data_IF_028311193563
#
_entry.id   IF_028311193563
#
_cell.length_a   1.000
_cell.length_b   1.000
_cell.length_c   1.000
_cell.angle_alpha   90.00
_cell.angle_beta   90.00
_cell.angle_gamma   90.00
#
_symmetry.space_group_name_H-M   'P 1'
#
loop_
_entity.id
_entity.type
_entity.pdbx_description
1 polymer ?
#
# COMPACT_ATOMS: atom_id res chain seq x y z
N UNK A 1 10.79 -27.64 11.57
CA UNK A 1 9.59 -27.27 10.89
C UNK A 1 8.62 -27.18 11.38
N UNK A 2 7.99 -26.37 12.02
CA UNK A 2 6.83 -25.97 12.28
C UNK A 2 5.48 -26.45 10.95
N UNK A 3 5.00 -27.02 10.40
CA UNK A 3 3.82 -27.41 10.00
C UNK A 3 2.84 -25.84 9.42
N UNK A 4 3.39 -25.45 7.94
CA UNK A 4 2.98 -24.50 7.57
C UNK A 4 1.44 -25.28 7.33
N UNK A 5 0.36 -24.31 7.03
CA UNK A 5 -0.88 -24.50 6.85
C UNK A 5 -1.11 -25.43 5.82
N UNK A 6 -1.29 -26.48 6.21
CA UNK A 6 -2.16 -27.40 4.48
C UNK A 6 -3.37 -27.21 3.91
N UNK A 7 -4.08 -26.19 5.06
CA UNK A 7 -5.27 -25.36 4.34
C UNK A 7 -5.42 -24.45 5.70
N UNK A 8 -6.36 -22.93 5.32
CA UNK A 8 -6.92 -22.56 4.06
C UNK A 8 -5.57 -21.96 3.42
N UNK A 9 -5.41 -22.27 1.81
CA UNK A 9 -4.54 -20.96 1.16
C UNK A 9 -5.18 -19.93 0.46
N UNK A 10 -4.55 -18.76 0.17
CA UNK A 10 -4.92 -17.90 -0.84
C UNK A 10 -5.59 -18.17 -2.25
N UNK A 11 -6.49 -17.60 -2.48
CA UNK A 11 -6.84 -18.35 -4.15
C UNK A 11 -7.74 -19.44 -3.97
N UNK A 12 -8.33 -20.17 -3.02
CA UNK A 12 -8.84 -21.36 -2.82
C UNK A 12 -10.42 -21.11 -2.77
N UNK A 13 -11.09 -19.87 -2.83
CA UNK A 13 -12.23 -19.45 -2.48
C UNK A 13 -12.29 -19.17 -0.93
N UNK A 14 -12.01 -19.95 0.08
CA UNK A 14 -12.10 -20.09 1.25
C UNK A 14 -11.57 -18.64 2.44
N UNK A 15 -12.52 -18.58 3.06
CA UNK A 15 -12.30 -17.44 4.02
C UNK A 15 -11.02 -17.86 5.24
N UNK A 16 -9.74 -16.74 5.08
CA UNK A 16 -8.79 -17.06 6.19
C UNK A 16 -8.90 -17.01 7.29
N UNK A 17 -10.35 -16.01 7.40
CA UNK A 17 -10.13 -15.74 8.98
C UNK A 17 -11.77 -15.51 9.18
N UNK A 18 -12.68 -16.07 9.84
CA UNK A 18 -13.88 -15.87 10.28
C UNK A 18 -14.02 -14.85 11.56
N UNK A 19 -14.62 -13.38 11.25
CA UNK A 19 -14.94 -12.67 12.17
C UNK A 19 -16.20 -13.11 12.64
N UNK A 20 -15.89 -13.11 14.00
CA UNK A 20 -17.37 -14.20 14.76
C UNK A 20 -18.31 -13.11 15.65
N UNK A 21 -17.99 -11.43 14.96
CA UNK A 21 -19.03 -10.54 15.63
C UNK A 21 -17.95 -10.11 17.08
N UNK A 22 -16.99 -10.52 17.51
CA UNK A 22 -16.51 -9.95 18.72
C UNK A 22 -16.30 -8.38 18.74
N UNK A 23 -16.71 -7.84 19.74
CA UNK A 23 -16.64 -6.63 19.57
C UNK A 23 -15.18 -6.27 20.80
N UNK A 24 -14.03 -5.63 20.26
CA UNK A 24 -12.60 -5.19 20.62
C UNK A 24 -12.51 -4.18 21.52
N UNK A 25 -13.48 -3.20 21.47
CA UNK A 25 -13.38 -2.07 22.35
C UNK A 25 -12.22 -0.96 22.05
N UNK A 26 -12.07 -1.04 20.90
CA UNK A 26 -10.51 -0.38 20.15
C UNK A 26 -11.12 0.00 18.37
N UNK A 27 -10.03 0.82 17.91
CA UNK A 27 -10.21 0.83 16.29
C UNK A 27 -10.43 -0.70 15.39
N UNK A 28 -10.10 -1.47 15.71
CA UNK A 28 -10.89 -2.94 15.54
C UNK A 28 -11.93 -2.94 15.44
N UNK A 29 -13.27 -2.65 16.02
CA UNK A 29 -14.48 -1.92 15.82
C UNK A 29 -15.51 -1.21 14.51
N UNK A 30 -14.55 -0.25 14.60
CA UNK A 30 -14.88 0.98 13.59
C UNK A 30 -14.16 -0.12 11.89
N UNK A 31 -13.34 -0.65 12.03
CA UNK A 31 -12.95 -1.26 10.85
C UNK A 31 -13.25 -2.36 10.86
N UNK A 32 -13.99 -3.37 11.09
CA UNK A 32 -15.02 -4.14 11.18
C UNK A 32 -16.44 -3.70 10.66
N UNK A 33 -17.00 -2.58 11.61
CA UNK A 33 -18.37 -1.96 10.63
C UNK A 33 -18.07 -1.29 9.48
N UNK A 34 -16.87 -0.40 9.46
CA UNK A 34 -16.73 0.31 8.34
C UNK A 34 -15.66 -0.36 6.80
N UNK A 35 -15.27 -0.93 6.93
CA UNK A 35 -14.03 -1.45 6.50
C UNK A 35 -12.46 -0.91 6.62
N UNK A 36 -12.69 0.10 6.86
CA UNK A 36 -11.47 0.87 7.59
C UNK A 36 -11.14 1.54 9.03
N UNK A 37 -10.37 1.61 9.20
CA UNK A 37 -9.64 2.75 10.57
C UNK A 37 -8.70 3.37 10.20
N UNK A 38 -8.73 4.52 11.13
CA UNK A 38 -7.12 4.90 11.52
C UNK A 38 -7.17 4.93 13.15
N UNK A 39 -5.57 4.43 12.99
CA UNK A 39 -5.02 4.43 14.07
C UNK A 39 -3.80 5.49 14.25
N UNK A 40 -3.98 6.05 15.68
CA UNK A 40 -4.01 7.43 16.20
C UNK A 40 -2.39 7.34 16.31
N UNK A 41 -1.48 8.31 16.35
CA UNK A 41 -0.36 8.21 17.01
C UNK A 41 0.73 7.46 17.05
N UNK A 42 0.46 6.31 15.85
CA UNK A 42 1.27 5.29 15.59
C UNK A 42 2.79 5.30 15.85
N UNK A 43 3.23 6.29 14.86
CA UNK A 43 4.97 7.04 15.60
C UNK A 43 4.80 8.29 16.21
N UNK A 44 6.10 9.20 16.71
CA UNK A 44 5.72 10.44 17.11
C UNK A 44 5.89 11.35 15.83
N UNK A 45 5.21 12.60 16.07
CA UNK A 45 5.89 13.84 15.40
C UNK A 45 7.07 13.97 14.87
N UNK A 46 7.92 13.38 15.91
CA UNK A 46 9.83 13.54 15.86
C UNK A 46 9.77 12.17 14.47
N UNK A 47 9.08 11.27 14.87
CA UNK A 47 9.48 10.38 13.83
C UNK A 47 8.95 10.46 12.61
N UNK A 48 7.98 11.05 12.78
CA UNK A 48 7.31 11.15 11.23
C UNK A 48 7.75 12.16 10.56
N UNK A 49 8.55 13.43 11.27
CA UNK A 49 9.46 14.23 10.51
C UNK A 49 10.47 13.86 9.73
N UNK A 50 11.60 12.59 10.50
CA UNK A 50 12.27 12.10 10.64
C UNK A 50 12.19 11.26 8.99
N UNK A 51 11.10 10.65 8.72
CA UNK A 51 11.00 10.19 7.98
C UNK A 51 10.76 10.79 6.43
N UNK A 52 9.69 12.02 6.64
CA UNK A 52 9.50 13.01 5.75
C UNK A 52 10.75 13.77 4.88
N UNK A 53 11.51 13.92 6.14
CA UNK A 53 13.01 14.68 5.67
C UNK A 53 13.55 13.29 4.69
N UNK A 54 13.64 12.34 5.07
CA UNK A 54 14.49 10.82 4.67
C UNK A 54 13.87 10.84 3.22
N UNK A 55 12.75 11.16 2.81
CA UNK A 55 11.97 10.80 1.72
C UNK A 55 12.39 11.93 0.72
N UNK A 56 12.30 13.17 1.29
CA UNK A 56 13.24 14.13 0.41
C UNK A 56 15.02 13.85 0.60
N UNK A 57 15.72 13.98 1.04
CA UNK A 57 16.97 13.55 1.28
C UNK A 57 17.03 12.53 0.09
N UNK A 58 16.23 11.52 -0.09
CA UNK A 58 16.08 10.70 -1.50
C UNK A 58 15.80 10.89 -2.90
N UNK A 59 14.57 11.96 -2.78
CA UNK A 59 14.50 12.33 -4.02
C UNK A 59 15.69 13.16 -4.97
N UNK A 60 16.22 14.00 -3.79
CA UNK A 60 17.30 14.85 -3.99
C UNK A 60 18.56 14.15 -4.47
N UNK A 61 18.92 12.92 -3.83
CA UNK A 61 19.91 11.72 -3.94
C UNK A 61 20.18 11.64 -5.24
N UNK A 62 19.39 11.88 -5.99
CA UNK A 62 19.36 11.41 -8.00
C UNK A 62 19.93 12.75 -8.64
N UNK A 63 20.01 13.88 -8.05
CA UNK A 63 21.22 14.64 -8.27
C UNK A 63 20.06 15.65 -9.65
N UNK A 64 19.17 15.63 -9.64
CA UNK A 64 18.15 15.88 -10.88
C UNK A 64 18.00 17.36 -10.71
N UNK A 65 18.07 17.94 -9.59
CA UNK A 65 18.13 19.55 -9.58
C UNK A 65 16.91 19.85 -9.30
N UNK A 66 15.90 18.81 -8.24
CA UNK A 66 14.73 18.88 -7.23
C UNK A 66 15.28 19.92 -5.97
N UNK A 67 14.24 21.05 -5.84
CA UNK A 67 14.25 21.43 -5.05
C UNK A 67 12.71 21.32 -4.45
N UNK A 68 12.22 20.94 -2.68
CA UNK A 68 11.45 21.10 -2.21
C UNK A 68 10.83 22.24 -1.90
N UNK A 69 11.55 23.42 -2.21
CA UNK A 69 10.96 24.85 -1.98
C UNK A 69 10.84 25.82 -3.09
N UNK A 70 11.34 25.27 -4.33
CA UNK A 70 11.14 25.64 -5.47
C UNK A 70 10.09 24.98 -6.24
N UNK A 71 8.63 25.35 -6.71
CA UNK A 71 7.73 24.53 -7.47
C UNK A 71 8.63 24.60 -9.20
N UNK A 72 9.09 25.38 -9.46
CA UNK A 72 9.82 25.22 -11.20
C UNK A 72 10.28 23.89 -11.34
N UNK A 73 10.80 23.38 -10.02
CA UNK A 73 11.65 22.12 -10.31
C UNK A 73 10.50 21.02 -9.60
N UNK A 74 9.48 21.42 -9.97
CA UNK A 74 8.74 20.28 -9.77
C UNK A 74 8.09 19.55 -10.59
N UNK A 75 8.73 18.77 -11.89
CA UNK A 75 8.87 18.41 -13.13
C UNK A 75 8.80 16.88 -12.85
N UNK A 76 9.20 16.09 -13.80
CA UNK A 76 9.04 14.48 -14.17
C UNK A 76 11.02 15.02 -14.44
N UNK A 77 11.22 15.75 -15.30
CA UNK A 77 12.69 15.90 -15.74
C UNK A 77 13.47 16.17 -14.23
N UNK A 78 12.99 16.79 -13.76
CA UNK A 78 13.62 16.82 -11.78
C UNK A 78 14.01 15.75 -10.96
N UNK A 79 13.09 14.86 -11.11
CA UNK A 79 12.58 13.40 -10.37
C UNK A 79 12.53 12.17 -10.85
N UNK A 80 13.24 11.22 -9.99
CA UNK A 80 13.35 9.78 -10.42
C UNK A 80 11.64 9.32 -11.09
N UNK A 81 11.97 8.74 -11.63
CA UNK A 81 10.73 7.76 -12.44
C UNK A 81 9.51 7.37 -11.31
N UNK A 82 8.09 8.06 -11.22
CA UNK A 82 7.49 7.54 -10.52
C UNK A 82 6.23 6.90 -10.97
N UNK A 83 5.34 6.17 -10.42
CA UNK A 83 3.64 5.52 -11.17
C UNK A 83 3.13 7.21 -10.23
N UNK A 84 1.91 7.38 -11.12
CA UNK A 84 1.29 8.29 -11.24
C UNK A 84 1.68 10.05 -10.21
N UNK A 85 2.94 10.04 -10.59
CA UNK A 85 3.71 11.67 -9.67
C UNK A 85 3.82 11.87 -8.30
N UNK A 86 3.91 10.40 -7.81
CA UNK A 86 4.96 10.60 -6.40
C UNK A 86 4.76 9.26 -5.85
N UNK A 87 4.21 8.08 -6.81
CA UNK A 87 4.30 6.63 -6.21
C UNK A 87 5.80 6.18 -6.69
N UNK A 88 6.48 5.81 -5.77
CA UNK A 88 7.94 5.41 -5.99
C UNK A 88 8.39 3.61 -5.14
N UNK A 89 8.11 2.60 -6.15
CA UNK A 89 8.41 1.42 -6.42
C UNK A 89 9.50 0.88 -6.43
N UNK A 90 10.04 1.70 -7.49
CA UNK A 90 11.92 1.33 -8.01
C UNK A 90 12.62 1.87 -7.66
N UNK A 91 13.76 1.23 -8.24
CA UNK A 91 15.56 2.18 -7.53
C UNK A 91 15.57 1.10 -6.52
N UNK A 92 15.15 0.30 -6.27
CA UNK A 92 14.84 -0.11 -4.67
C UNK A 92 14.64 0.37 -3.42
N UNK A 93 13.81 1.21 -3.60
CA UNK A 93 13.39 2.20 -2.55
C UNK A 93 12.64 1.47 -1.78
N UNK A 94 11.89 0.57 -2.03
CA UNK A 94 10.80 -0.56 -0.83
C UNK A 94 11.85 -1.27 -0.03
N UNK A 95 13.59 -1.32 -0.14
CA UNK A 95 14.54 -1.31 1.09
C UNK A 95 15.07 -0.46 1.43
N UNK A 96 14.89 0.90 1.08
CA UNK A 96 15.46 2.15 2.00
C UNK A 96 15.82 1.62 3.47
N UNK A 97 16.68 2.18 3.91
CA UNK A 97 16.85 2.17 5.76
C UNK A 97 15.59 2.67 6.31
N UNK A 98 15.06 3.81 6.18
CA UNK A 98 13.86 4.23 6.30
C UNK A 98 12.94 3.68 6.36
N UNK A 99 12.52 3.26 5.20
CA UNK A 99 11.03 2.17 4.76
C UNK A 99 11.03 0.93 5.75
N UNK A 100 12.44 0.45 5.66
CA UNK A 100 12.59 -0.56 7.02
C UNK A 100 12.24 0.01 8.69
N UNK A 101 12.60 0.50 8.90
CA UNK A 101 12.98 1.58 10.08
C UNK A 101 10.94 1.60 10.30
N UNK A 102 10.56 1.92 8.85
CA UNK A 102 8.95 2.46 9.29
C UNK A 102 7.77 1.44 9.63
N UNK A 103 8.78 -0.08 8.70
CA UNK A 103 7.49 -1.43 8.71
C UNK A 103 8.05 -1.79 10.52
N UNK A 104 9.17 -1.76 10.60
CA UNK A 104 9.68 -1.88 12.44
C UNK A 104 9.27 -0.91 13.38
N UNK A 105 8.69 0.35 13.00
CA UNK A 105 8.15 0.80 14.68
C UNK A 105 6.83 -0.02 15.53
N UNK A 106 7.28 0.17 16.83
CA UNK A 106 6.71 -1.34 17.54
C UNK A 106 5.01 -1.20 17.60
N UNK A 107 4.36 -0.01 17.25
CA UNK A 107 3.23 0.42 17.08
C UNK A 107 2.90 0.09 15.95
N UNK A 108 3.45 0.23 15.01
CA UNK A 108 3.38 -0.07 13.55
C UNK A 108 3.31 -1.75 13.76
N UNK A 109 4.07 -2.25 13.82
CA UNK A 109 4.10 -3.86 14.55
C UNK A 109 2.58 -4.66 15.18
N UNK A 110 2.26 -3.70 16.43
CA UNK A 110 1.72 -4.15 17.65
C UNK A 110 -0.09 -3.59 16.50
N UNK A 111 -0.02 -2.94 15.84
CA UNK A 111 -1.20 -2.69 15.21
C UNK A 111 -1.68 -3.86 14.18
N UNK A 112 -0.66 -4.05 13.46
CA UNK A 112 -0.42 -5.63 12.34
C UNK A 112 -0.75 -6.87 13.22
N UNK A 113 -0.13 -7.13 14.36
CA UNK A 113 -0.27 -8.23 14.92
C UNK A 113 -1.68 -7.93 16.03
N UNK A 114 -2.12 -6.88 16.30
CA UNK A 114 -3.97 -6.87 16.70
C UNK A 114 -4.75 -6.78 15.81
N UNK A 115 -4.90 -6.43 15.05
CA UNK A 115 -5.38 -6.94 13.80
C UNK A 115 -5.65 -8.44 13.22
N UNK A 116 -4.52 -9.15 13.10
CA UNK A 116 -4.35 -10.55 12.44
C UNK A 116 -4.41 -11.35 13.78
N UNK A 117 -4.70 -11.27 15.19
CA UNK A 117 -4.01 -11.67 16.16
C UNK A 117 -3.13 -12.66 16.24
N UNK A 118 -2.17 -12.50 15.40
CA UNK A 118 -0.42 -13.37 15.92
C UNK A 118 0.95 -12.00 15.19
N UNK A 119 1.69 -12.36 16.34
CA UNK A 119 3.11 -11.44 15.68
C UNK A 119 3.55 -12.21 14.54
N UNK A 120 3.42 -13.35 13.85
CA UNK A 120 3.41 -14.30 12.42
C UNK A 120 3.48 -13.52 11.62
N UNK A 121 4.08 -12.63 11.48
CA UNK A 121 3.64 -11.39 10.35
C UNK A 121 4.41 -11.47 8.53
N UNK A 122 4.17 -11.94 7.72
CA UNK A 122 4.75 -11.33 6.35
C UNK A 122 4.20 -9.70 6.28
N UNK A 123 5.66 -8.82 5.66
CA UNK A 123 5.52 -7.08 5.17
C UNK A 123 5.40 -7.49 4.09
N UNK A 124 4.59 -6.63 2.93
CA UNK A 124 4.60 -6.00 1.48
C UNK A 124 6.10 -5.39 1.29
N UNK A 125 7.00 -5.45 0.19
CA UNK A 125 7.81 -4.48 -0.07
C UNK A 125 7.29 -3.48 -0.89
N UNK A 126 6.40 -2.83 -0.47
CA UNK A 126 5.50 -1.72 -0.87
C UNK A 126 6.18 -0.52 -1.16
N UNK A 127 5.98 0.48 -1.91
CA UNK A 127 6.16 2.01 -2.06
C UNK A 127 6.50 2.72 -1.08
N UNK A 128 6.68 3.99 -1.11
CA UNK A 128 6.33 5.01 -0.45
C UNK A 128 5.73 6.07 -1.32
N UNK A 129 4.84 6.88 -1.38
CA UNK A 129 4.41 7.96 -1.92
C UNK A 129 5.02 9.77 -1.75
N UNK A 130 5.52 10.10 -2.57
CA UNK A 130 6.22 11.34 -2.22
C UNK A 130 5.46 12.41 -3.65
N UNK A 131 4.16 12.75 -2.92
CA UNK A 131 3.33 13.61 -4.29
C UNK A 131 3.29 15.15 -4.01
N UNK A 132 4.35 15.72 -4.91
CA UNK A 132 4.10 17.27 -5.46
C UNK A 132 3.00 18.30 -5.47
N UNK A 133 2.48 18.84 -4.99
CA UNK A 133 1.23 19.65 -5.30
C UNK A 133 1.48 20.37 -6.34
N UNK A 134 0.77 20.47 -7.32
CA UNK A 134 0.66 21.31 -8.54
C UNK A 134 1.34 21.13 -9.12
N UNK A 135 2.27 19.69 -9.54
CA UNK A 135 3.21 19.46 -10.69
C UNK A 135 2.52 19.58 -11.91
N UNK A 136 2.82 20.13 -12.79
CA UNK A 136 2.61 20.95 -14.50
C UNK A 136 2.12 19.54 -15.24
N UNK A 137 3.40 18.60 -15.02
CA UNK A 137 3.90 17.68 -15.86
C UNK A 137 2.46 16.43 -15.74
N UNK A 138 1.96 15.78 -14.86
CA UNK A 138 0.96 15.23 -14.33
C UNK A 138 -0.31 15.75 -14.54
N UNK A 139 -0.97 14.22 -15.86
CA UNK A 139 -2.21 13.93 -15.61
C UNK A 139 -2.84 13.42 -14.52
N UNK A 140 -4.37 13.54 -13.86
CA UNK A 140 -4.93 12.74 -12.88
C UNK A 140 -5.98 12.79 -12.81
N UNK A 141 -6.93 11.30 -12.95
CA UNK A 141 -8.02 11.57 -13.15
C UNK A 141 -8.87 9.87 -11.94
N UNK A 142 -9.76 10.61 -11.24
CA UNK A 142 -10.19 9.56 -10.08
C UNK A 142 -10.58 7.99 -10.96
N UNK A 143 -10.29 6.72 -10.23
CA UNK A 143 -10.06 6.05 -10.46
C UNK A 143 -10.55 5.26 -9.33
N UNK A 144 -11.99 4.89 -8.68
CA UNK A 144 -12.49 3.97 -7.71
C UNK A 144 -12.16 2.25 -8.21
N UNK A 145 -11.56 2.05 -7.19
CA UNK A 145 -11.11 0.68 -7.61
C UNK A 145 -10.94 -0.27 -6.46
N UNK A 146 -11.17 -1.48 -6.18
CA UNK A 146 -10.55 -2.27 -5.03
C UNK A 146 -9.49 -3.75 -5.77
N UNK A 147 -8.78 -4.11 -4.80
CA UNK A 147 -7.35 -4.56 -4.86
C UNK A 147 -7.22 -6.13 -4.49
N UNK A 148 -9.03 -6.60 -3.66
CA UNK A 148 -9.62 -7.77 -3.29
C UNK A 148 -9.79 -8.64 -5.10
N UNK A 149 -9.22 -9.65 -5.59
CA UNK A 149 -10.15 -10.51 -6.59
C UNK A 149 -11.47 -11.04 -5.67
N UNK A 150 -12.62 -11.03 -7.04
CA UNK A 150 -13.75 -11.52 -6.59
C UNK A 150 -13.17 -13.14 -6.35
N UNK A 151 -12.44 -13.72 -6.59
CA UNK A 151 -12.79 -14.82 -6.75
C UNK A 151 -11.83 -15.42 -5.09
N UNK A 152 -11.13 -14.67 -4.46
CA UNK A 152 -10.84 -14.74 -3.09
C UNK A 152 -12.33 -14.49 -1.99
N UNK A 153 -12.36 -15.45 -1.23
CA UNK A 153 -13.65 -15.02 -0.21
C UNK A 153 -12.88 -14.66 0.87
N UNK A 154 -14.39 -13.82 2.02
CA UNK A 154 -13.72 -13.33 3.09
C UNK A 154 -12.18 -12.23 3.07
N UNK A 155 -11.84 -11.21 4.36
CA UNK A 155 -10.97 -10.62 3.92
C UNK A 155 -9.55 -11.29 3.63
N UNK A 156 -8.92 -10.89 2.78
CA UNK A 156 -7.35 -11.88 2.76
C UNK A 156 -6.20 -10.63 2.77
N UNK A 157 -6.66 -9.73 2.97
CA UNK A 157 -5.67 -8.66 2.60
C UNK A 157 -5.79 -7.09 3.54
N UNK A 158 -5.28 -6.54 4.11
CA UNK A 158 -5.70 -5.22 4.56
C UNK A 158 -4.17 -4.78 4.76
N UNK A 159 -4.59 -3.31 3.70
CA UNK A 159 -3.41 -2.21 3.25
C UNK A 159 -3.33 -1.44 4.09
N UNK A 160 -2.25 -0.52 4.40
CA UNK A 160 -1.91 0.57 5.07
C UNK A 160 -1.26 1.56 4.93
N UNK A 161 -1.01 2.78 5.25
CA UNK A 161 -0.74 3.84 5.06
C UNK A 161 -0.28 4.77 5.77
N UNK A 162 0.64 4.57 6.33
CA UNK A 162 1.57 5.71 7.70
C UNK A 162 1.31 7.03 7.08
N UNK A 163 1.41 8.31 8.26
CA UNK A 163 1.37 9.61 7.83
C UNK A 163 2.14 9.96 8.05
N UNK A 164 3.08 11.09 7.03
CA UNK A 164 4.09 11.94 7.52
C UNK A 164 4.02 12.92 7.90
N UNK A 165 3.11 13.97 7.59
CA UNK A 165 2.79 15.22 7.39
C UNK A 165 1.00 15.39 7.73
N UNK A 166 0.71 16.52 8.32
CA UNK A 166 -0.62 16.75 8.40
C UNK A 166 -1.48 16.80 7.07
N UNK A 167 -2.42 16.15 6.56
CA UNK A 167 -3.04 16.20 5.30
C UNK A 167 -4.40 16.43 6.09
N UNK A 168 -5.04 17.78 5.38
CA UNK A 168 -6.35 17.90 5.21
C UNK A 168 -7.46 17.49 3.87
N UNK A 169 -8.84 18.32 3.63
CA UNK A 169 -9.00 17.95 3.17
C UNK A 169 -8.59 18.68 1.40
N UNK A 170 -7.72 19.01 0.84
CA UNK A 170 -7.38 19.33 0.02
C UNK A 170 -5.47 19.22 -0.11
N UNK A 171 -4.81 18.39 0.59
CA UNK A 171 -3.69 17.99 0.68
C UNK A 171 -3.52 16.93 -0.42
N UNK A 172 -4.50 16.05 -1.00
CA UNK A 172 -4.20 14.96 -1.70
C UNK A 172 -4.65 13.62 -0.76
N UNK A 173 -4.69 12.38 -1.12
CA UNK A 173 -4.05 11.08 -0.56
C UNK A 173 -5.42 10.34 -0.75
N UNK A 174 -5.57 9.57 0.11
CA UNK A 174 -6.58 8.44 -0.03
C UNK A 174 -8.21 8.66 0.72
N UNK A 175 -8.86 8.32 -0.87
CA UNK A 175 -10.49 8.65 -0.69
C UNK A 175 -10.83 7.44 -0.22
N UNK A 176 -11.49 6.54 0.97
CA UNK A 176 -12.53 5.48 0.85
C UNK A 176 -13.75 5.43 0.95
N UNK A 177 -14.53 4.43 0.75
CA UNK A 177 -15.89 4.43 0.10
C UNK A 177 -16.02 3.40 1.96
N UNK A 178 -16.51 3.90 2.56
CA UNK A 178 -16.98 3.31 4.24
C UNK A 178 -18.21 2.32 3.99
N UNK A 179 -17.94 1.04 4.17
CA UNK A 179 -18.77 0.10 4.29
C UNK A 179 -18.69 -0.71 2.60
N UNK A 180 -17.48 0.05 2.12
CA UNK A 180 -18.25 -1.16 0.80
C UNK A 180 -18.12 -2.23 0.68
N UNK A 181 -16.70 -2.64 1.86
CA UNK A 181 -16.13 -4.02 1.78
C UNK A 181 -17.26 -4.95 2.08
N UNK A 182 -18.50 -4.94 2.55
CA UNK A 182 -19.37 -5.62 3.23
C UNK A 182 -20.38 -6.06 1.82
N UNK A 183 -20.27 -5.12 0.99
CA UNK A 183 -21.45 -5.49 0.13
C UNK A 183 -20.30 -6.02 -1.36
N UNK A 184 -18.73 -5.90 -0.84
CA UNK A 184 -18.11 -6.88 -1.81
C UNK A 184 -18.88 -8.27 -2.28
N UNK A 185 -19.34 -9.07 -1.90
CA UNK A 185 -19.48 -10.32 -2.43
C UNK A 185 -20.79 -10.21 -3.05
N UNK A 186 -21.63 -8.88 -2.51
CA UNK A 186 -22.77 -8.63 -2.94
C UNK A 186 -22.90 -8.45 -4.48
N UNK A 187 -22.08 -7.44 -4.68
CA UNK A 187 -21.84 -6.76 -6.12
C UNK A 187 -21.26 -7.55 -7.08
N UNK A 188 -20.39 -8.78 -6.57
CA UNK A 188 -19.64 -9.43 -7.21
C UNK A 188 -20.46 -10.66 -7.52
N UNK A 189 -21.87 -10.93 -6.86
CA UNK A 189 -23.00 -12.66 -7.41
C UNK A 189 -23.09 -12.81 -8.29
N UNK A 190 -23.03 -11.39 -9.70
CA UNK A 190 -22.86 -11.62 -11.11
C UNK A 190 -21.86 -10.87 -11.45
N UNK A 191 -21.85 -11.38 -13.15
CA UNK A 191 -20.64 -10.97 -13.52
C UNK A 191 -20.35 -9.53 -13.72
N UNK A 192 -19.65 -8.68 -13.67
CA UNK A 192 -19.20 -7.31 -13.45
C UNK A 192 -17.88 -7.11 -14.65
N UNK A 193 -18.02 -5.92 -15.09
CA UNK A 193 -17.07 -5.54 -16.16
C UNK A 193 -16.14 -4.39 -15.25
N UNK A 194 -15.37 -4.33 -15.42
CA UNK A 194 -14.54 -3.44 -15.31
C UNK A 194 -14.48 -1.70 -15.91
N UNK A 195 -14.34 -0.99 -15.46
CA UNK A 195 -14.05 0.09 -16.38
C UNK A 195 -12.91 -0.17 -17.24
N UNK A 196 -12.83 0.80 -18.17
CA UNK A 196 -11.79 0.90 -19.25
C UNK A 196 -10.88 2.34 -19.07
N UNK A 197 -10.65 2.58 -18.05
CA UNK A 197 -9.85 3.38 -17.43
C UNK A 197 -8.34 3.42 -18.44
N UNK A 198 -7.58 4.64 -18.43
CA UNK A 198 -6.34 4.93 -18.99
C UNK A 198 -5.22 4.35 -18.38
N UNK A 199 -5.37 3.99 -17.26
CA UNK A 199 -4.27 3.37 -16.30
C UNK A 199 -4.82 2.10 -16.31
N UNK A 200 -5.55 1.22 -16.65
CA UNK A 200 -5.90 -0.42 -16.18
C UNK A 200 -4.96 -1.30 -17.10
N UNK A 201 -4.63 -1.94 -16.38
CA UNK A 201 -3.11 -2.64 -17.02
C UNK A 201 -3.43 -3.45 -18.19
N UNK A 202 -2.88 -3.86 -19.15
CA UNK A 202 -3.18 -4.83 -20.34
C UNK A 202 -3.42 -5.69 -19.77
N UNK A 203 -4.98 -6.07 -20.82
CA UNK A 203 -5.21 -7.81 -20.47
C UNK A 203 -4.05 -9.12 -20.17
N UNK A 204 -2.87 -9.30 -21.26
CA UNK A 204 -1.84 -9.76 -21.24
C UNK A 204 -1.14 -9.78 -19.41
N UNK A 205 -0.99 -9.05 -18.60
CA UNK A 205 -0.62 -8.76 -17.53
C UNK A 205 -1.40 -9.77 -16.80
N UNK A 206 -2.50 -9.75 -16.95
CA UNK A 206 -3.70 -10.92 -15.81
C UNK A 206 -3.42 -10.71 -14.46
N UNK A 207 -4.03 -9.26 -14.32
CA UNK A 207 -4.23 -8.46 -13.09
C UNK A 207 -4.98 -8.69 -12.45
N UNK A 208 -4.84 -9.92 -11.47
CA UNK A 208 -5.82 -10.68 -10.58
C UNK A 208 -6.58 -9.34 -9.44
N UNK A 209 -5.93 -8.77 -8.96
CA UNK A 209 -6.08 -8.35 -7.31
C UNK A 209 -6.31 -6.83 -7.79
N UNK A 210 -7.15 -6.32 -8.68
CA UNK A 210 -7.60 -4.95 -9.38
C UNK A 210 -8.84 -5.33 -9.70
N UNK A 211 -9.70 -4.25 -9.47
CA UNK A 211 -10.85 -3.97 -10.26
C UNK A 211 -11.49 -2.62 -10.09
N UNK A 212 -11.62 -1.94 -11.19
CA UNK A 212 -11.90 -0.63 -11.42
C UNK A 212 -13.34 -0.38 -11.65
N UNK A 213 -13.94 0.12 -10.76
CA UNK A 213 -15.34 0.33 -10.71
C UNK A 213 -15.61 1.57 -11.93
N UNK A 214 -17.11 1.35 -12.27
CA UNK A 214 -17.73 2.42 -13.27
C UNK A 214 -18.49 3.20 -12.31
N UNK A 215 -18.82 4.26 -13.09
CA UNK A 215 -19.57 5.39 -12.05
C UNK A 215 -21.20 4.50 -11.63
N UNK A 216 -21.40 3.89 -12.69
CA UNK A 216 -22.86 3.26 -12.16
C UNK A 216 -22.90 2.40 -10.76
N UNK A 217 -21.53 1.88 -10.78
CA UNK A 217 -20.89 0.98 -9.46
C UNK A 217 -20.86 1.50 -8.38
N UNK A 218 -20.48 2.81 -8.51
CA UNK A 218 -20.34 3.60 -7.50
C UNK A 218 -21.54 3.85 -6.60
N UNK A 219 -22.36 4.80 -7.86
CA UNK A 219 -23.56 4.77 -7.37
C UNK A 219 -24.79 3.90 -7.12
N UNK A 220 -24.05 2.47 -7.31
CA UNK A 220 -25.23 1.33 -6.59
C UNK A 220 -24.54 1.19 -4.99
N UNK A 221 -22.73 1.33 -4.85
CA UNK A 221 -23.01 1.15 -3.29
C UNK A 221 -23.68 2.48 -2.58
N UNK A 222 -23.88 4.10 -3.32
CA UNK A 222 -24.03 4.69 -2.60
C UNK A 222 -25.32 4.80 -2.22
N UNK A 223 -26.19 4.42 -3.19
CA UNK A 223 -27.55 3.92 -2.87
C UNK A 223 -28.30 3.03 -2.06
N UNK A 224 -26.95 1.92 -1.28
CA UNK A 224 -27.15 1.08 0.05
C UNK A 224 -26.42 1.99 0.65
N UNK A 225 -25.98 3.16 1.03
CA UNK A 225 -25.80 3.58 2.58
C UNK A 225 -24.26 3.90 2.33
N UNK A 226 -23.23 3.25 1.47
CA UNK A 226 -22.04 3.84 1.61
C UNK A 226 -21.78 5.17 1.18
N UNK A 227 -20.74 5.54 1.72
CA UNK A 227 -19.72 7.08 0.90
C UNK A 227 -18.70 7.14 0.96
N UNK A 228 -18.33 7.96 -0.24
CA UNK A 228 -17.05 7.75 -0.35
C UNK A 228 -16.32 9.56 0.61
N UNK A 229 -14.70 9.40 1.52
CA UNK A 229 -15.05 9.66 2.42
C UNK A 229 -13.14 10.20 2.18
N UNK A 230 -12.80 11.81 1.90
CA UNK A 230 -11.32 11.62 2.02
C UNK A 230 -10.92 11.73 3.60
N UNK A 231 -9.81 10.70 3.62
CA UNK A 231 -9.26 10.69 4.67
C UNK A 231 -8.03 11.31 4.95
N UNK A 232 -8.93 12.41 6.29
CA UNK A 232 -7.79 12.91 7.05
C UNK A 232 -6.57 12.69 8.03
N UNK A 233 -5.50 13.19 8.15
CA UNK A 233 -4.24 11.86 9.20
C UNK A 233 -3.50 13.28 9.60
N UNK A 234 -3.15 12.66 10.84
CA UNK A 234 -2.47 13.82 11.54
C UNK A 234 -0.94 13.14 11.01
N UNK A 235 0.27 13.80 11.67
CA UNK A 235 1.28 13.34 11.86
C UNK A 235 1.53 12.32 12.13
N UNK A 236 2.29 10.63 11.96
CA UNK A 236 1.92 9.48 12.77
C UNK A 236 0.85 9.06 12.54
N UNK A 237 -0.11 9.07 12.00
CA UNK A 237 -1.69 8.45 12.31
C UNK A 237 -0.86 7.18 11.12
N UNK A 238 -1.77 6.39 11.22
CA UNK A 238 -1.82 4.92 9.94
C UNK A 238 -3.13 4.45 9.95
N UNK A 239 -3.70 5.05 8.64
CA UNK A 239 -4.99 4.47 8.54
C UNK A 239 -4.41 2.90 7.81
N UNK A 240 -5.61 2.11 7.83
CA UNK A 240 -6.02 0.75 7.59
C UNK A 240 -7.04 0.30 6.58
N UNK A 241 -7.03 -0.21 5.53
CA UNK A 241 -8.55 -0.64 4.63
C UNK A 241 -8.16 -2.21 4.53
N UNK A 242 -9.15 -2.98 4.27
CA UNK A 242 -9.91 -3.90 3.95
C UNK A 242 -9.64 -3.97 1.96
N UNK A 243 -8.59 -4.65 1.68
CA UNK A 243 -8.40 -4.20 0.29
C UNK A 243 -9.55 -4.87 -0.62
N UNK A 244 -10.98 -5.05 -0.10
CA UNK A 244 -12.16 -5.24 -0.88
C UNK A 244 -12.75 -4.05 -0.59
N UNK A 245 -12.68 -2.61 0.41
CA UNK A 245 -12.94 -1.44 0.48
C UNK A 245 -12.37 -0.60 -0.89
N UNK A 246 -13.42 0.05 -1.50
CA UNK A 246 -13.59 0.88 -2.53
C UNK A 246 -12.58 2.10 -2.20
N UNK A 247 -11.45 2.27 -3.06
CA UNK A 247 -10.46 3.47 -2.50
C UNK A 247 -10.27 4.06 -4.08
N UNK A 248 -9.51 5.19 -4.11
CA UNK A 248 -8.66 5.60 -4.71
C UNK A 248 -7.51 6.89 -4.51
N UNK A 249 -6.38 7.04 -5.04
CA UNK A 249 -5.70 8.56 -4.32
C UNK A 249 -6.82 9.59 -4.99
N UNK A 250 -6.29 10.70 -4.44
CA UNK A 250 -6.86 12.37 -5.03
C UNK A 250 -5.61 12.86 -5.00
N UNK A 251 -5.47 13.57 -6.13
CA UNK A 251 -4.34 14.88 -6.09
C UNK A 251 -4.32 15.71 -5.24
N UNK A 252 -2.98 16.31 -4.48
CA UNK A 252 -3.13 17.36 -3.98
C UNK A 252 -3.65 18.80 -4.47
N UNK A 253 -4.28 19.39 -4.20
CA UNK A 253 -4.61 21.11 -4.67
C UNK A 253 -4.19 21.81 -3.63
N UNK A 254 -3.58 21.82 -2.31
CA UNK A 254 -3.10 22.36 -1.36
C UNK A 254 -1.71 22.89 -1.64
N UNK A 255 -0.79 23.20 -0.56
CA UNK A 255 0.48 23.98 -0.73
C UNK A 255 1.76 22.53 -0.32
N UNK A 256 0.84 21.25 0.33
CA UNK A 256 2.00 20.99 0.95
C UNK A 256 2.27 19.39 0.29
N UNK A 257 3.61 19.22 0.12
CA UNK A 257 4.02 17.58 0.01
C UNK A 257 3.35 16.56 0.29
N UNK A 258 3.40 15.40 -0.14
CA UNK A 258 2.66 14.71 0.23
C UNK A 258 3.23 13.32 1.15
N UNK A 259 3.52 12.66 2.26
CA UNK A 259 4.35 11.68 2.57
C UNK A 259 3.62 10.92 3.38
N UNK A 260 4.39 9.45 2.47
CA UNK A 260 3.30 9.15 3.32
C UNK A 260 4.16 7.40 2.95
N UNK A 261 4.31 6.52 3.71
CA UNK A 261 4.50 5.19 3.28
C UNK A 261 3.32 4.16 3.08
N UNK A 262 3.45 3.06 2.10
CA UNK A 262 2.21 2.01 2.13
C UNK A 262 3.08 0.97 3.16
N UNK A 263 2.41 0.29 3.46
CA UNK A 263 2.60 -0.89 4.51
C UNK A 263 1.45 -1.71 4.61
N UNK A 264 1.99 -3.16 4.41
CA UNK A 264 1.02 -3.80 4.90
C UNK A 264 1.34 -5.44 5.11
N UNK A 265 1.01 -5.53 6.02
CA UNK A 265 1.29 -7.12 6.56
C UNK A 265 -0.08 -7.94 6.83
N UNK A 266 0.39 -9.33 6.30
CA UNK A 266 -0.60 -10.66 6.61
C UNK A 266 -0.02 -11.52 7.64
N UNK A 267 -0.47 -12.45 8.32
CA UNK A 267 -0.03 -13.69 8.81
C UNK A 267 0.57 -14.69 7.61
N UNK A 268 2.31 -15.29 8.30
CA UNK A 268 2.82 -15.96 7.10
C UNK A 268 2.26 -17.08 7.61
N UNK A 269 1.14 -17.22 7.80
CA UNK A 269 0.44 -19.26 7.48
C UNK A 269 -0.31 -18.76 6.35
N UNK A 270 -0.49 -17.81 5.79
CA UNK A 270 -1.53 -17.49 4.66
C UNK A 270 -0.57 -17.67 3.04
N UNK A 271 0.74 -17.86 3.16
CA UNK A 271 1.83 -18.03 2.43
C UNK A 271 2.03 -19.77 2.32
N UNK A 272 1.75 -19.28 0.34
CA UNK A 272 2.28 -21.35 0.42
C UNK A 272 3.92 -20.50 0.18
N UNK A 273 4.49 -21.85 0.32
CA UNK A 273 6.31 -22.15 0.13
C UNK A 273 6.31 -21.59 -0.84
N UNK A 274 6.09 -21.63 -2.18
CA UNK A 274 6.61 -20.97 -3.39
C UNK A 274 6.39 -19.62 -3.12
N UNK A 275 5.54 -18.85 -2.59
CA UNK A 275 5.65 -17.33 -2.21
C UNK A 275 6.23 -17.02 -1.17
N UNK A 276 6.45 -17.72 -0.06
CA UNK A 276 7.47 -17.56 0.84
C UNK A 276 9.18 -17.51 -0.13
N UNK A 277 9.55 -18.65 -0.61
CA UNK A 277 10.32 -18.88 -0.93
C UNK A 277 10.71 -17.38 -1.96
N UNK A 278 10.21 -17.32 -2.85
CA UNK A 278 10.45 -15.79 -4.04
C UNK A 278 10.68 -14.87 -3.11
N UNK A 279 9.48 -14.51 -2.21
CA UNK A 279 9.92 -12.78 -1.31
C UNK A 279 11.21 -13.45 -0.67
N UNK A 280 11.39 -14.37 -0.34
CA UNK A 280 12.68 -14.02 0.46
C UNK A 280 14.28 -14.08 -0.48
N UNK A 281 13.79 -14.40 -1.85
CA UNK A 281 14.71 -14.14 -2.89
C UNK A 281 14.72 -12.44 -3.68
N UNK A 282 13.40 -12.05 -3.03
CA UNK A 282 13.18 -10.26 -3.67
C UNK A 282 14.23 -9.64 -2.01
N UNK A 283 14.06 -10.05 -1.28
CA UNK A 283 14.51 -9.59 -0.50
C UNK A 283 16.46 -9.47 -0.38
N UNK A 284 16.79 -10.84 -1.04
CA UNK A 284 17.81 -10.84 -0.49
C UNK A 284 18.15 -9.82 -2.53
N UNK A 285 17.43 -9.82 -3.07
CA UNK A 285 18.01 -8.84 -4.31
C UNK A 285 17.49 -7.70 -4.83
N UNK A 286 16.85 -7.13 -3.04
CA UNK A 286 16.30 -5.93 -3.39
C UNK A 286 15.20 -5.27 -3.78
N UNK A 287 14.07 -6.47 -4.50
CA UNK A 287 13.28 -6.05 -5.39
C UNK A 287 11.91 -5.59 -4.27
N UNK A 288 11.07 -4.61 -4.65
CA UNK A 288 9.94 -4.46 -4.41
C UNK A 288 8.85 -5.70 -4.82
N UNK A 289 7.59 -5.53 -4.06
CA UNK A 289 6.71 -6.60 -4.50
C UNK A 289 5.30 -5.79 -4.39
N UNK A 290 4.53 -6.67 -4.77
CA UNK A 290 2.75 -5.71 -4.88
C UNK A 290 2.77 -5.37 -3.09
N UNK A 291 1.77 -5.07 -3.03
CA UNK A 291 0.78 -4.63 -1.50
C UNK A 291 0.85 -6.12 -0.72
N UNK A 292 0.57 -7.18 -1.48
CA UNK A 292 0.29 -8.46 -0.82
C UNK A 292 1.21 -8.98 -0.11
N UNK A 293 1.48 -9.22 0.93
CA UNK A 293 2.57 -10.31 1.54
C UNK A 293 2.82 -11.66 1.59
N UNK A 294 1.64 -12.49 1.06
CA UNK A 294 1.57 -13.62 1.10
C UNK A 294 1.54 -14.40 0.15
N UNK A 295 1.43 -13.51 -0.51
CA UNK A 295 0.55 -14.27 -2.39
C UNK A 295 0.71 -12.98 -3.32
N UNK A 296 0.33 -13.30 -4.74
CA UNK A 296 0.69 -12.28 -5.75
C UNK A 296 2.14 -11.66 -5.73
N UNK A 297 3.33 -12.59 -5.68
CA UNK A 297 5.00 -11.93 -5.44
C UNK A 297 5.39 -11.81 -6.65
N UNK A 298 5.11 -10.99 -7.04
CA UNK A 298 5.54 -10.90 -8.67
C UNK A 298 7.01 -9.08 -8.93
N UNK A 299 7.74 -9.65 -9.52
CA UNK A 299 8.90 -8.80 -9.74
C UNK A 299 8.68 -7.81 -10.75
N UNK A 300 8.79 -6.62 -10.25
CA UNK A 300 9.13 -5.18 -11.22
C UNK A 300 9.92 -5.18 -11.79
N UNK A 301 9.56 -4.77 -12.94
CA UNK A 301 11.12 -4.28 -14.18
C UNK A 301 11.52 -2.82 -13.36
N UNK A 302 12.71 -3.13 -14.16
CA UNK A 302 13.77 -1.66 -13.83
C UNK A 302 13.19 -0.67 -14.43
N UNK A 303 12.89 0.90 -13.69
CA UNK A 303 12.10 2.02 -13.96
C UNK A 303 12.94 2.25 -15.67
N UNK A 304 11.46 2.79 -16.19
CA UNK A 304 11.76 3.33 -17.69
C UNK A 304 11.75 4.69 -18.12
N UNK A 305 12.70 5.56 -18.46
CA UNK A 305 12.21 6.62 -18.95
C UNK A 305 12.73 7.07 -20.10
N UNK A 306 11.85 7.63 -21.33
CA UNK A 306 11.67 7.75 -22.53
C UNK A 306 11.75 6.17 -23.25
N UNK A 307 11.27 5.11 -22.79
CA UNK A 307 11.18 4.12 -23.65
C UNK A 307 12.56 3.00 -22.95
N UNK A 308 13.88 3.47 -21.94
CA UNK A 308 14.62 2.97 -22.09
C UNK A 308 14.90 2.98 -20.50
N UNK A 309 15.84 2.01 -20.06
CA UNK A 309 16.02 1.77 -19.08
C UNK A 309 16.28 2.94 -18.19
N UNK A 310 16.14 3.71 -17.35
CA UNK A 310 16.70 4.73 -16.35
C UNK A 310 18.06 4.68 -16.16
N UNK A 311 19.15 5.44 -16.47
CA UNK A 311 20.44 5.17 -16.47
C UNK A 311 20.86 5.81 -14.41
N UNK A 312 19.76 6.09 -13.99
CA UNK A 312 19.70 5.99 -12.93
C UNK A 312 19.04 5.22 -11.84
N UNK A 313 19.29 3.98 -12.23
CA UNK A 313 18.85 3.55 -11.84
C UNK A 313 19.57 2.04 -10.82
N UNK A 314 18.83 1.82 -9.82
CA UNK A 314 19.17 1.30 -8.43
C UNK A 314 19.05 -0.34 -8.08
N UNK A 315 19.95 -1.00 -8.23
CA UNK A 315 19.69 -2.44 -7.73
C UNK A 315 19.88 -2.62 -6.45
N UNK A 316 20.46 -2.22 -5.52
CA UNK A 316 20.53 -1.89 -3.91
C UNK A 316 19.62 -0.24 -3.44
N UNK A 317 19.36 -0.68 -2.28
CA UNK A 317 18.94 0.93 -1.35
C UNK A 317 20.27 1.53 -1.51
N UNK A 318 19.95 3.26 -1.17
CA UNK A 318 21.58 4.00 -1.10
C UNK A 318 21.82 3.68 0.56
N UNK A 319 20.68 3.74 1.68
CA UNK A 319 21.01 3.58 2.79
C UNK A 319 20.57 2.20 3.32
N UNK A 320 21.38 1.33 3.91
CA UNK A 320 20.83 -0.10 3.51
C UNK A 320 20.33 -0.32 4.89
N UNK A 321 19.40 -1.26 5.26
CA UNK A 321 18.98 -1.30 6.51
C UNK A 321 19.44 -2.28 7.25
N UNK A 322 19.97 -2.10 8.36
CA UNK A 322 20.18 -3.38 9.56
C UNK A 322 19.29 -4.46 9.68
N UNK A 323 19.96 -5.13 8.88
CA UNK A 323 19.19 -6.30 9.05
C UNK A 323 18.89 -7.43 10.46
N UNK A 324 18.11 -7.10 11.12
CA UNK A 324 17.28 -8.38 12.41
C UNK A 324 16.80 -9.25 11.95
N UNK A 325 16.66 -10.16 13.17
CA UNK A 325 16.16 -11.10 13.16
C UNK A 325 14.34 -10.82 12.52
N UNK A 326 13.81 -9.92 13.10
CA UNK A 326 12.44 -9.30 12.99
C UNK A 326 12.56 -8.65 11.62
N UNK A 327 13.39 -8.27 10.79
CA UNK A 327 13.46 -8.08 9.29
C UNK A 327 13.08 -9.24 8.51
N UNK A 328 14.05 -10.34 9.07
CA UNK A 328 14.58 -11.66 8.04
C UNK A 328 13.00 -12.12 8.05
N UNK A 329 11.90 -12.54 9.55
CA UNK A 329 11.17 -13.03 9.34
C UNK A 329 9.84 -12.22 9.10
N UNK A 330 9.88 -10.81 8.70
CA UNK A 330 8.74 -9.89 7.78
C UNK A 330 9.38 -10.28 6.59
N UNK A 331 9.95 -10.42 5.85
CA UNK A 331 10.65 -10.63 4.92
C UNK A 331 10.65 -12.27 4.35
N UNK A 332 10.09 -13.15 5.14
CA UNK A 332 9.84 -14.41 4.60
C UNK A 332 11.37 -15.23 4.93
N UNK A 333 12.94 -14.30 4.64
CA UNK A 333 13.84 -14.84 4.72
C UNK A 333 14.26 -15.72 6.44
N UNK A 334 13.82 -15.72 7.20
CA UNK A 334 13.89 -16.96 8.57
C UNK A 334 12.01 -16.98 9.20
N UNK A 335 12.23 -18.11 9.76
CA UNK A 335 11.08 -18.98 10.08
C UNK A 335 10.61 -18.30 11.35
N UNK A 336 9.01 -18.20 11.84
CA UNK A 336 8.57 -17.77 12.98
C UNK A 336 9.19 -19.48 14.10
#
# INVERSE_FOLDING_TARGET
MAPHAQEPLPDTGVDLIRHDGTVYGDWRDDFHRDGCAIVKNVITPERAEYYKKKQIEWLQSFGRGFDPNDESTWTQEHLPVSFKGGMYFAYSSTHEKFVWEARTEPKVLETFSKLWETDELLCSFDGMNITLPRQKDLTWSPWPHCDQSPERKGMQCVQGLLNYQPNGDNDGGLILMKGSSKLFDAFFREQQEQDDHEDKPPESENFKDLFIFKEKDVKWFEDRGCKLEKVNLEPGDLVLWDSRTMHYACFPQGERIRHVQYICMTPAKFANKKDLELKAEMFKTWQGTTHWPHCNIRKQGPPMRDGEIDPQNRTEPLEKPEVTDRILQLAAVKAY
#
